data_IF_754733243794
#
_entry.id   IF_754733243794
#
_cell.length_a   1.000
_cell.length_b   1.000
_cell.length_c   1.000
_cell.angle_alpha   90.00
_cell.angle_beta   90.00
_cell.angle_gamma   90.00
#
_symmetry.space_group_name_H-M   'P 1'
#
loop_
_entity.id
_entity.type
_entity.pdbx_description
1 polymer ?
#
# COMPACT_ATOMS: atom_id res chain seq x y z
N UNK A 1 -28.68 17.68 -5.00
CA UNK A 1 -27.97 17.28 -3.79
C UNK A 1 -27.30 17.73 -2.99
N UNK A 2 -27.15 16.78 -2.20
CA UNK A 2 -26.85 16.48 -0.45
C UNK A 2 -25.42 16.87 -0.24
N UNK A 3 -25.15 17.33 0.41
CA UNK A 3 -23.63 17.64 1.13
C UNK A 3 -22.40 16.30 0.61
N UNK A 4 -23.68 15.14 0.75
CA UNK A 4 -23.05 13.86 1.07
C UNK A 4 -22.85 13.44 -0.16
N UNK A 5 -24.11 13.72 -1.11
CA UNK A 5 -23.67 13.54 -2.44
C UNK A 5 -22.37 14.02 -3.22
N UNK A 6 -21.99 15.22 -2.79
CA UNK A 6 -21.14 15.72 -3.79
C UNK A 6 -19.71 15.29 -2.93
N UNK A 7 -19.72 14.75 -1.54
CA UNK A 7 -18.58 13.77 -1.63
C UNK A 7 -18.55 12.53 -1.84
N UNK A 8 -19.49 11.70 -2.07
CA UNK A 8 -19.37 10.58 -2.96
C UNK A 8 -18.85 10.76 -4.26
N UNK A 9 -19.67 11.67 -4.72
CA UNK A 9 -19.12 11.68 -6.57
C UNK A 9 -17.72 12.28 -6.26
N UNK A 10 -17.12 13.24 -5.49
CA UNK A 10 -15.85 13.67 -5.33
C UNK A 10 -15.01 12.72 -5.05
N UNK A 11 -15.42 11.51 -4.54
CA UNK A 11 -14.76 10.22 -4.39
C UNK A 11 -14.45 9.36 -5.73
N UNK A 12 -15.73 9.25 -6.06
CA UNK A 12 -15.25 8.69 -7.22
C UNK A 12 -14.16 9.38 -8.67
N UNK A 13 -14.54 10.62 -8.70
CA UNK A 13 -13.53 11.25 -9.65
C UNK A 13 -12.32 11.21 -9.30
N UNK A 14 -12.14 11.53 -8.11
CA UNK A 14 -10.84 11.13 -7.74
C UNK A 14 -10.12 9.73 -8.34
N UNK A 15 -11.06 8.94 -8.54
CA UNK A 15 -10.61 7.59 -9.33
C UNK A 15 -10.97 7.18 -10.56
N UNK A 16 -11.71 8.30 -11.19
CA UNK A 16 -11.94 7.87 -12.46
C UNK A 16 -10.80 7.33 -13.49
N UNK A 17 -9.49 7.97 -13.29
CA UNK A 17 -8.77 7.86 -14.44
C UNK A 17 -8.24 6.06 -13.81
N UNK A 18 -8.18 5.54 -13.36
CA UNK A 18 -7.98 4.33 -12.95
C UNK A 18 -8.80 3.46 -13.69
N UNK A 19 -10.56 3.71 -13.00
CA UNK A 19 -11.40 2.87 -13.55
C UNK A 19 -11.69 3.32 -15.03
N UNK A 20 -11.16 4.32 -15.38
CA UNK A 20 -11.01 4.16 -16.67
C UNK A 20 -10.04 3.45 -17.38
N UNK A 21 -9.10 3.53 -16.82
CA UNK A 21 -7.89 2.19 -17.47
C UNK A 21 -8.28 1.24 -17.15
N UNK A 22 -8.92 0.46 -16.22
CA UNK A 22 -9.60 -0.44 -15.93
C UNK A 22 -10.66 -0.86 -17.32
N UNK A 23 -11.43 -0.48 -17.75
CA UNK A 23 -12.36 -0.19 -18.64
C UNK A 23 -11.31 -0.63 -20.34
N UNK A 24 -10.67 0.38 -20.21
CA UNK A 24 -9.67 0.54 -21.97
C UNK A 24 -9.12 -0.67 -21.75
N UNK A 25 -8.29 -1.18 -20.34
CA UNK A 25 -7.82 -2.39 -20.72
C UNK A 25 -8.53 -4.03 -21.29
N UNK A 26 -9.61 -3.67 -20.75
CA UNK A 26 -10.93 -4.69 -20.75
C UNK A 26 -11.28 -4.79 -22.37
N UNK A 27 -11.91 -3.81 -22.82
CA UNK A 27 -12.18 -3.12 -23.87
C UNK A 27 -11.37 -3.57 -24.88
N UNK A 28 -9.50 -3.42 -25.02
CA UNK A 28 -8.48 -4.10 -25.53
C UNK A 28 -8.46 -5.43 -25.83
N UNK A 29 -8.61 -6.06 -24.74
CA UNK A 29 -8.02 -7.12 -24.53
C UNK A 29 -9.66 -8.20 -25.32
N UNK A 30 -10.42 -7.73 -24.98
CA UNK A 30 -11.97 -8.20 -26.27
C UNK A 30 -11.43 -8.21 -27.64
N UNK A 31 -10.92 -7.38 -27.95
CA UNK A 31 -10.35 -7.00 -29.41
C UNK A 31 -9.20 -7.72 -29.79
N UNK A 32 -8.15 -7.83 -28.84
CA UNK A 32 -7.02 -8.75 -29.44
C UNK A 32 -7.82 -10.15 -29.02
N UNK A 33 -8.68 -10.91 -28.93
CA UNK A 33 -9.09 -12.33 -28.62
C UNK A 33 -10.22 -12.43 -29.86
N UNK A 34 -10.76 -11.27 -30.44
CA UNK A 34 -11.32 -11.18 -32.03
C UNK A 34 -10.42 -10.95 -32.66
N UNK A 35 -9.16 -10.47 -33.13
CA UNK A 35 -8.40 -10.73 -33.81
C UNK A 35 -7.95 -12.28 -34.53
N UNK A 36 -8.45 -12.57 -35.43
CA UNK A 36 -8.00 -13.61 -36.02
C UNK A 36 -6.26 -13.72 -36.66
N UNK A 37 -5.94 -12.45 -36.39
CA UNK A 37 -4.18 -12.60 -36.71
C UNK A 37 -3.59 -12.78 -35.52
N UNK A 38 -4.17 -12.75 -34.43
CA UNK A 38 -3.76 -13.04 -33.10
C UNK A 38 -3.58 -14.34 -32.67
N UNK A 39 -2.62 -15.07 -32.71
CA UNK A 39 -2.59 -16.37 -32.87
C UNK A 39 -1.68 -17.19 -31.93
N UNK A 40 -1.09 -16.16 -31.04
CA UNK A 40 0.22 -16.10 -29.80
C UNK A 40 -0.80 -16.59 -28.25
N UNK A 41 -0.38 -17.21 -27.96
CA UNK A 41 -0.73 -18.26 -26.53
C UNK A 41 0.39 -17.80 -25.45
N UNK A 42 0.07 -17.49 -24.38
CA UNK A 42 0.80 -17.41 -23.43
C UNK A 42 0.38 -18.17 -21.84
N UNK A 43 1.37 -18.39 -21.99
CA UNK A 43 0.96 -19.57 -20.39
C UNK A 43 -0.14 -18.96 -19.47
N UNK A 44 -0.88 -19.80 -18.92
CA UNK A 44 -1.92 -19.01 -17.81
C UNK A 44 -1.37 -18.50 -16.33
N UNK A 45 -1.82 -17.77 -15.52
CA UNK A 45 -1.12 -17.12 -14.59
C UNK A 45 -0.96 -18.42 -13.40
N UNK A 46 -2.04 -19.48 -13.51
CA UNK A 46 -2.07 -20.89 -12.46
C UNK A 46 -0.65 -21.80 -12.84
N UNK A 47 -0.48 -21.72 -14.37
CA UNK A 47 0.34 -23.15 -14.94
C UNK A 47 1.78 -22.35 -14.57
N UNK A 48 1.99 -20.91 -15.04
CA UNK A 48 2.95 -20.43 -14.13
C UNK A 48 3.78 -20.27 -13.24
N UNK A 49 2.57 -19.66 -12.46
CA UNK A 49 2.42 -19.67 -10.72
C UNK A 49 2.94 -21.20 -10.18
N UNK A 50 2.63 -22.23 -10.69
CA UNK A 50 2.80 -23.84 -9.89
C UNK A 50 4.30 -24.25 -10.64
N UNK A 51 4.84 -23.28 -11.51
CA UNK A 51 5.71 -23.79 -11.87
C UNK A 51 7.02 -23.27 -11.49
N UNK A 52 6.98 -21.99 -10.99
CA UNK A 52 7.69 -21.06 -10.10
C UNK A 52 7.64 -20.72 -8.94
N UNK A 53 6.57 -21.71 -8.23
CA UNK A 53 7.05 -21.19 -6.80
C UNK A 53 7.47 -22.58 -6.31
N UNK A 54 7.18 -23.85 -6.29
CA UNK A 54 8.58 -24.50 -5.75
C UNK A 54 10.20 -23.81 -5.95
N UNK A 55 10.56 -23.12 -6.82
CA UNK A 55 11.82 -22.34 -7.09
C UNK A 55 11.96 -21.17 -6.46
N UNK A 56 10.68 -20.35 -6.17
CA UNK A 56 10.88 -19.20 -5.00
C UNK A 56 11.28 -19.67 -3.70
N UNK A 57 10.58 -21.00 -3.41
CA UNK A 57 10.82 -21.46 -2.10
C UNK A 57 11.91 -21.99 -2.07
N UNK A 58 12.77 -22.42 -2.96
CA UNK A 58 14.38 -22.59 -2.53
C UNK A 58 14.97 -21.59 -2.41
N UNK A 59 15.07 -20.69 -3.20
CA UNK A 59 15.60 -19.58 -3.57
C UNK A 59 15.50 -18.84 -1.82
N UNK A 60 13.76 -18.17 -1.77
CA UNK A 60 14.08 -18.04 -0.56
C UNK A 60 15.09 -18.54 1.01
N UNK A 61 15.06 -20.12 0.72
CA UNK A 61 15.49 -20.65 2.15
C UNK A 61 17.05 -20.89 2.25
N UNK A 62 17.56 -20.77 0.55
CA UNK A 62 18.97 -20.67 0.17
C UNK A 62 19.81 -19.38 0.35
N UNK A 63 18.44 -18.31 0.47
CA UNK A 63 19.27 -17.03 0.66
C UNK A 63 19.19 -16.50 2.37
N UNK A 64 18.14 -16.83 2.72
CA UNK A 64 17.70 -16.58 4.25
C UNK A 64 17.92 -17.48 5.43
N UNK A 65 18.03 -18.95 5.00
CA UNK A 65 17.28 -20.08 5.74
C UNK A 65 15.74 -20.15 6.19
N UNK A 66 14.95 -19.09 5.95
CA UNK A 66 13.96 -19.11 6.56
C UNK A 66 13.08 -20.07 5.29
N UNK A 67 12.18 -20.64 5.87
CA UNK A 67 11.31 -21.66 5.06
C UNK A 67 9.64 -20.68 4.80
N UNK A 68 9.15 -20.36 3.54
CA UNK A 68 8.07 -20.42 3.19
C UNK A 68 6.72 -20.98 3.72
N UNK A 69 5.62 -20.76 4.76
CA UNK A 69 5.58 -21.73 5.31
C UNK A 69 4.49 -22.50 4.26
N UNK A 70 3.80 -23.64 4.73
CA UNK A 70 3.68 -24.67 3.62
C UNK A 70 2.22 -25.09 4.28
N UNK A 71 1.30 -24.18 4.64
CA UNK A 71 0.08 -23.19 4.74
C UNK A 71 0.35 -21.99 3.42
N UNK A 72 0.90 -21.35 2.93
CA UNK A 72 0.92 -20.34 2.38
C UNK A 72 0.00 -20.84 0.64
N UNK A 73 -1.18 -20.00 0.29
CA UNK A 73 -1.78 -20.58 -0.63
C UNK A 73 -1.69 -19.39 -2.12
N UNK A 74 -1.53 -19.92 -3.22
CA UNK A 74 -1.90 -18.76 -4.06
C UNK A 74 -3.29 -18.65 -5.00
N UNK A 75 -3.69 -17.40 -5.00
CA UNK A 75 -5.22 -17.38 -5.76
C UNK A 75 -4.90 -16.14 -6.80
N UNK A 76 -5.67 -16.57 -7.18
CA UNK A 76 -6.02 -15.33 -8.45
C UNK A 76 -7.63 -14.85 -8.93
N UNK A 77 -7.52 -13.61 -8.17
CA UNK A 77 -8.68 -13.15 -8.13
C UNK A 77 -8.73 -12.29 -9.09
N UNK A 78 -10.59 -12.08 -9.68
CA UNK A 78 -10.73 -11.08 -10.35
C UNK A 78 -10.81 -9.87 -10.22
N UNK A 79 -11.05 -8.40 -10.92
CA UNK A 79 -10.72 -7.52 -10.67
C UNK A 79 -11.78 -7.18 -9.03
N UNK A 80 -13.04 -7.26 -9.49
CA UNK A 80 -13.74 -7.06 -8.01
C UNK A 80 -13.14 -7.43 -6.89
N UNK A 81 -13.23 -8.85 -6.85
CA UNK A 81 -12.40 -9.34 -5.62
C UNK A 81 -11.20 -9.23 -4.98
N UNK A 82 -10.25 -8.47 -6.04
CA UNK A 82 -8.91 -7.87 -5.85
C UNK A 82 -9.53 -6.69 -5.04
N UNK A 83 -10.29 -5.61 -5.93
CA UNK A 83 -10.14 -4.60 -5.08
C UNK A 83 -10.96 -5.25 -3.56
N UNK A 84 -11.86 -5.82 -3.33
CA UNK A 84 -12.29 -6.48 -2.08
C UNK A 84 -11.16 -6.55 -0.55
N UNK A 85 -9.96 -7.79 -1.63
CA UNK A 85 -8.91 -8.24 -0.97
C UNK A 85 -8.18 -6.47 -0.33
N UNK A 86 -7.69 -5.60 -1.36
CA UNK A 86 -7.66 -4.30 -0.61
C UNK A 86 -8.13 -3.64 0.16
N UNK A 87 -9.51 -4.26 0.04
CA UNK A 87 -10.10 -3.62 1.65
C UNK A 87 -9.80 -3.83 2.68
N UNK A 88 -9.32 -5.42 2.94
CA UNK A 88 -9.00 -6.30 4.09
C UNK A 88 -8.13 -5.46 4.42
N UNK A 89 -6.96 -4.96 3.55
CA UNK A 89 -5.38 -4.33 4.15
C UNK A 89 -5.80 -2.67 4.66
N UNK A 90 -6.85 -2.38 4.99
CA UNK A 90 -7.28 -1.46 5.73
C UNK A 90 -7.64 -1.99 6.86
N UNK A 91 -6.66 -1.97 8.20
CA UNK A 91 -6.33 -2.18 9.48
C UNK A 91 -7.10 -1.12 10.01
N UNK A 92 -8.32 -1.94 10.31
CA UNK A 92 -9.58 -0.83 11.17
C UNK A 92 -9.50 -1.48 12.81
N UNK A 93 -10.31 -0.57 13.02
CA UNK A 93 -10.81 -1.22 14.59
C UNK A 93 -12.04 -1.97 14.57
N UNK A 94 -12.27 -2.84 15.34
CA UNK A 94 -13.05 -3.73 15.51
C UNK A 94 -14.57 -3.23 15.01
N UNK A 95 -14.87 -2.16 15.37
CA UNK A 95 -16.20 -1.96 15.04
C UNK A 95 -16.30 -1.47 13.42
N UNK A 96 -15.18 -0.79 12.85
CA UNK A 96 -15.21 -0.06 11.92
C UNK A 96 -15.18 -1.33 10.52
N UNK A 97 -14.92 -2.24 10.94
CA UNK A 97 -14.82 -3.59 9.79
C UNK A 97 -15.83 -3.53 8.73
N UNK A 98 -17.04 -3.62 9.12
CA UNK A 98 -18.48 -3.71 8.20
C UNK A 98 -18.39 -2.80 7.51
N UNK A 99 -18.15 -1.42 7.80
CA UNK A 99 -18.34 -0.36 7.67
C UNK A 99 -17.14 -0.09 5.99
N UNK A 100 -16.49 -0.65 6.43
CA UNK A 100 -15.04 -0.11 5.25
C UNK A 100 -15.30 -1.23 4.82
N UNK A 101 -15.57 -2.76 4.47
CA UNK A 101 -16.32 -3.57 3.99
C UNK A 101 -17.23 -3.15 2.88
N UNK A 102 -17.96 -2.59 3.46
CA UNK A 102 -18.97 -1.58 2.77
C UNK A 102 -18.85 -0.60 1.76
N UNK A 103 -18.02 0.13 2.28
CA UNK A 103 -17.42 1.31 1.28
C UNK A 103 -16.48 1.35 0.42
N UNK A 104 -15.87 -0.09 0.24
CA UNK A 104 -14.91 -0.60 -0.44
C UNK A 104 -16.17 -1.28 -1.62
N UNK A 105 -16.48 -1.87 -0.82
CA UNK A 105 -17.41 -2.37 -2.16
C UNK A 105 -18.79 -1.52 -3.10
N UNK A 106 -19.23 -0.47 -2.17
CA UNK A 106 -19.52 0.68 -2.71
C UNK A 106 -18.84 1.26 -3.79
N UNK A 107 -17.31 1.58 -3.48
CA UNK A 107 -16.61 2.28 -4.41
C UNK A 107 -16.42 1.26 -5.77
N UNK A 108 -16.11 0.03 -5.53
CA UNK A 108 -15.89 -0.94 -6.68
C UNK A 108 -17.03 -0.66 -7.27
N UNK A 109 -18.22 -0.73 -6.79
CA UNK A 109 -19.42 -0.66 -7.97
C UNK A 109 -19.55 0.69 -8.43
N UNK A 110 -18.91 2.01 -7.70
CA UNK A 110 -19.38 3.09 -8.34
C UNK A 110 -20.74 3.46 -7.87
N UNK A 111 -21.17 2.76 -6.76
CA UNK A 111 -22.24 3.16 -6.31
C UNK A 111 -22.48 4.42 -5.47
N UNK A 112 -22.33 5.86 -6.07
CA UNK A 112 -22.62 7.21 -5.36
C UNK A 112 -23.42 7.30 -4.15
N UNK A 113 -24.90 6.32 -4.35
CA UNK A 113 -25.57 6.51 -3.41
C UNK A 113 -25.54 5.54 -2.08
N UNK A 114 -25.03 4.72 -2.50
CA UNK A 114 -24.52 3.60 -1.10
C UNK A 114 -23.43 4.65 -0.14
N UNK A 115 -22.39 5.04 -1.01
CA UNK A 115 -20.95 6.01 -0.75
C UNK A 115 -21.57 7.11 0.23
N UNK A 116 -22.83 7.89 -0.04
CA UNK A 116 -23.64 8.89 0.36
C UNK A 116 -24.27 8.34 1.51
N UNK A 117 -24.89 7.00 1.37
CA UNK A 117 -25.72 6.54 2.68
C UNK A 117 -24.89 6.37 3.64
N UNK A 118 -23.66 5.49 3.52
CA UNK A 118 -22.75 5.26 3.77
C UNK A 118 -22.27 6.49 5.29
N UNK A 119 -21.34 7.46 4.63
CA UNK A 119 -21.13 8.73 4.96
C UNK A 119 -21.97 9.38 5.96
N UNK A 120 -23.25 9.52 5.55
CA UNK A 120 -24.40 9.78 6.47
C UNK A 120 -24.93 9.31 7.98
N UNK A 121 -24.33 7.67 7.74
CA UNK A 121 -25.02 6.70 8.62
C UNK A 121 -23.33 6.96 10.17
N UNK A 122 -22.32 7.16 9.25
CA UNK A 122 -20.88 7.15 10.14
C UNK A 122 -19.76 8.14 9.18
N UNK A 123 -20.40 9.49 9.53
CA UNK A 123 -19.37 10.53 9.28
C UNK A 123 -17.87 10.46 9.44
N UNK A 124 -17.42 9.85 10.96
CA UNK A 124 -16.42 9.32 11.82
C UNK A 124 -15.75 8.90 10.61
N UNK A 125 -16.12 7.35 10.28
CA UNK A 125 -15.46 6.27 9.58
C UNK A 125 -15.45 6.93 8.07
N UNK A 126 -16.43 7.58 7.67
CA UNK A 126 -15.98 7.63 6.36
C UNK A 126 -14.51 8.63 6.18
N UNK A 127 -14.46 9.80 7.02
CA UNK A 127 -13.17 10.73 6.92
C UNK A 127 -12.09 9.79 6.95
N UNK A 128 -12.19 8.73 8.00
CA UNK A 128 -10.79 8.03 8.28
C UNK A 128 -10.25 6.94 7.00
N UNK A 129 -11.65 6.47 6.88
CA UNK A 129 -11.21 5.38 6.19
C UNK A 129 -11.22 5.48 4.47
N UNK A 130 -12.15 6.46 3.97
CA UNK A 130 -12.44 6.86 2.51
C UNK A 130 -11.17 7.18 1.49
N UNK A 131 -9.90 7.87 2.40
CA UNK A 131 -8.45 8.25 1.55
C UNK A 131 -7.87 6.95 1.58
N UNK A 132 -8.07 6.05 2.42
CA UNK A 132 -7.30 4.22 2.85
C UNK A 132 -8.22 4.13 1.21
N UNK A 133 -9.03 3.70 1.16
CA UNK A 133 -10.29 3.08 0.60
C UNK A 133 -9.63 2.99 -1.48
N UNK A 134 -9.31 4.91 -1.06
CA UNK A 134 -8.83 5.23 -2.71
C UNK A 134 -7.47 5.47 -2.43
N UNK A 135 -6.78 5.51 -2.10
CA UNK A 135 -5.40 5.06 -1.98
C UNK A 135 -5.08 3.24 -2.57
N UNK A 136 -5.73 2.56 -1.91
CA UNK A 136 -5.53 1.22 -2.01
C UNK A 136 -6.37 0.74 -3.37
N UNK A 137 -7.52 1.64 -4.00
CA UNK A 137 -8.12 1.29 -4.89
C UNK A 137 -7.64 2.21 -6.09
N UNK A 138 -6.87 2.96 -6.44
CA UNK A 138 -6.18 3.95 -7.38
C UNK A 138 -4.79 2.72 -7.77
N UNK A 139 -4.53 1.91 -6.74
CA UNK A 139 -3.51 0.99 -7.49
C UNK A 139 -3.64 0.14 -8.42
N UNK A 140 -4.29 -0.51 -8.24
CA UNK A 140 -5.18 -1.88 -8.85
C UNK A 140 -4.62 -2.11 -9.92
N UNK A 141 -4.40 -1.13 -10.90
CA UNK A 141 -3.81 -1.19 -12.18
C UNK A 141 -2.74 -1.51 -12.60
N UNK A 142 -1.89 -1.50 -11.03
CA UNK A 142 -0.36 -1.38 -11.34
C UNK A 142 -0.04 -2.22 -10.02
N UNK A 143 -1.32 -2.81 -9.30
CA UNK A 143 -0.31 -4.04 -8.26
C UNK A 143 -0.42 -4.96 -9.22
N UNK A 144 0.95 -6.11 -8.74
CA UNK A 144 1.03 -7.40 -9.32
C UNK A 144 0.53 -8.52 -8.65
N UNK A 145 1.01 -7.97 -6.96
CA UNK A 145 0.03 -9.46 -5.85
C UNK A 145 0.02 -8.59 -4.86
N UNK A 146 -0.37 -9.27 -3.51
CA UNK A 146 -0.30 -8.95 -2.67
C UNK A 146 -0.25 -10.43 -1.72
N UNK A 147 0.42 -10.29 -0.32
CA UNK A 147 -0.05 -11.31 0.39
C UNK A 147 -0.66 -10.79 1.74
N UNK A 148 -1.84 -12.07 2.49
CA UNK A 148 -2.85 -11.47 3.29
C UNK A 148 -2.98 -12.70 3.67
N UNK A 149 -2.95 -13.18 5.16
CA UNK A 149 -3.54 -13.93 6.33
C UNK A 149 -2.85 -15.59 5.28
N UNK A 150 -1.81 -15.82 5.47
CA UNK A 150 -1.19 -16.98 4.75
C UNK A 150 -1.66 -17.32 3.35
N UNK A 151 -2.37 -16.01 2.37
CA UNK A 151 -2.66 -16.70 0.87
C UNK A 151 -2.13 -15.46 -0.03
N UNK A 152 -1.33 -15.59 -0.98
CA UNK A 152 -0.24 -14.73 -2.06
C UNK A 152 -1.74 -14.88 -3.38
N UNK A 153 -1.54 -13.33 -3.26
CA UNK A 153 -2.82 -12.89 -4.09
C UNK A 153 -2.13 -12.21 -5.67
N UNK A 154 -2.03 -13.16 -6.59
CA UNK A 154 -1.93 -12.19 -8.29
C UNK A 154 -3.13 -11.65 -9.30
N UNK A 155 -2.63 -10.74 -9.40
CA UNK A 155 -3.44 -9.84 -10.26
C UNK A 155 -3.89 -10.28 -11.69
N UNK A 156 -4.69 -11.54 -11.37
CA UNK A 156 -5.08 -11.90 -12.88
C UNK A 156 -5.24 -10.80 -14.41
N UNK A 157 -6.00 -9.65 -13.64
CA UNK A 157 -6.06 -8.44 -14.60
C UNK A 157 -5.11 -8.33 -15.47
N UNK A 158 -3.65 -8.38 -15.06
CA UNK A 158 -2.59 -7.35 -14.88
C UNK A 158 -2.29 -8.48 -15.95
N UNK A 159 -2.05 -9.96 -15.24
CA UNK A 159 -1.27 -11.22 -15.84
C UNK A 159 -1.59 -11.77 -16.87
N UNK A 160 -2.59 -11.76 -16.99
CA UNK A 160 -3.56 -12.49 -18.03
C UNK A 160 -4.20 -11.52 -19.36
N UNK A 161 -3.65 -10.16 -19.12
CA UNK A 161 -4.41 -9.33 -20.14
C UNK A 161 -2.66 -8.79 -21.11
N UNK A 162 -1.92 -7.58 -20.11
CA UNK A 162 -0.80 -6.67 -20.19
C UNK A 162 0.37 -7.34 -21.24
N UNK A 163 0.61 -8.92 -21.07
CA UNK A 163 1.52 -9.30 -22.26
C UNK A 163 0.87 -9.24 -23.62
N UNK A 164 -0.44 -9.58 -23.45
CA UNK A 164 -1.51 -9.62 -25.10
C UNK A 164 -1.41 -8.30 -25.57
N UNK A 165 -2.10 -7.18 -24.70
CA UNK A 165 -1.53 -5.79 -25.13
C UNK A 165 -0.13 -5.15 -25.25
N UNK A 166 0.62 -5.79 -24.65
CA UNK A 166 2.21 -5.10 -25.26
C UNK A 166 2.85 -5.90 -26.42
N UNK A 167 2.22 -7.17 -26.46
CA UNK A 167 2.80 -8.00 -27.83
C UNK A 167 1.78 -6.97 -29.32
N UNK A 168 0.75 -7.20 -29.24
CA UNK A 168 -0.22 -6.42 -30.05
C UNK A 168 0.40 -5.34 -30.25
N UNK A 169 0.38 -4.16 -29.49
CA UNK A 169 0.81 -3.00 -30.11
C UNK A 169 1.80 -2.73 -30.13
N UNK A 170 2.62 -3.60 -30.80
CA UNK A 170 4.39 -3.85 -31.81
C UNK A 170 3.94 -3.99 -33.02
N UNK A 171 2.59 -4.83 -33.11
CA UNK A 171 1.65 -5.10 -34.65
C UNK A 171 2.82 -6.20 -35.34
N UNK A 172 1.68 -7.01 -36.58
CA UNK A 172 2.42 -7.79 -36.65
C UNK A 172 3.72 -7.56 -37.49
N UNK A 173 4.49 -8.61 -37.93
CA UNK A 173 4.17 -10.07 -37.21
C UNK A 173 4.81 -9.96 -36.01
N UNK A 174 4.20 -10.52 -34.92
CA UNK A 174 3.70 -10.86 -33.80
C UNK A 174 4.87 -11.44 -33.17
N UNK A 175 5.08 -13.02 -34.15
CA UNK A 175 6.41 -13.56 -33.92
C UNK A 175 7.20 -12.71 -33.06
N UNK A 176 8.10 -11.66 -33.99
CA UNK A 176 9.21 -10.87 -33.78
C UNK A 176 9.02 -10.82 -32.43
N UNK A 177 8.16 -10.42 -31.45
CA UNK A 177 8.43 -9.91 -30.20
C UNK A 177 7.59 -10.76 -29.06
N UNK A 178 7.32 -11.92 -29.48
CA UNK A 178 7.21 -12.91 -28.32
C UNK A 178 7.38 -13.36 -27.16
N UNK A 179 8.94 -13.97 -28.03
CA UNK A 179 9.81 -14.38 -26.97
C UNK A 179 10.17 -13.79 -26.00
N UNK A 180 10.11 -12.69 -26.43
CA UNK A 180 10.78 -11.27 -25.27
C UNK A 180 9.70 -11.07 -24.39
N UNK A 181 8.75 -10.41 -24.81
CA UNK A 181 7.18 -10.66 -24.17
C UNK A 181 6.83 -11.72 -23.10
N UNK A 182 6.61 -13.16 -23.38
CA UNK A 182 7.01 -14.41 -22.87
C UNK A 182 7.72 -14.43 -21.85
N UNK A 183 9.03 -13.99 -22.16
CA UNK A 183 10.03 -14.27 -20.87
C UNK A 183 9.79 -12.92 -20.25
N UNK A 184 9.50 -11.66 -20.46
CA UNK A 184 8.82 -10.59 -19.53
C UNK A 184 8.14 -10.93 -18.96
N UNK A 185 6.90 -11.46 -19.18
CA UNK A 185 6.02 -11.65 -18.08
C UNK A 185 6.35 -12.72 -17.45
N UNK A 186 7.20 -13.88 -17.07
CA UNK A 186 7.83 -15.13 -16.44
C UNK A 186 8.73 -14.27 -15.57
N UNK A 187 9.16 -13.55 -16.20
CA UNK A 187 10.16 -12.40 -14.56
C UNK A 187 9.18 -11.36 -13.64
N UNK A 188 8.22 -11.12 -14.48
CA UNK A 188 6.81 -10.33 -13.51
C UNK A 188 6.08 -11.49 -12.60
N UNK A 189 6.14 -12.34 -13.01
CA UNK A 189 5.55 -13.63 -11.91
C UNK A 189 6.78 -13.62 -11.05
N UNK A 190 7.70 -13.83 -11.77
CA UNK A 190 9.14 -14.41 -10.28
C UNK A 190 9.14 -13.79 -9.76
N UNK A 191 9.08 -12.51 -9.96
CA UNK A 191 9.41 -11.51 -9.26
C UNK A 191 8.13 -10.65 -8.03
N UNK A 192 6.86 -10.54 -8.90
CA UNK A 192 6.11 -10.76 -7.57
C UNK A 192 5.90 -12.09 -6.96
N UNK A 193 5.85 -12.92 -7.03
CA UNK A 193 5.83 -14.34 -5.90
C UNK A 193 7.13 -14.37 -5.12
N UNK A 194 7.87 -13.66 -5.60
CA UNK A 194 9.39 -13.77 -4.46
C UNK A 194 9.03 -12.99 -3.44
N UNK A 195 8.41 -11.78 -3.95
CA UNK A 195 8.36 -10.47 -3.33
C UNK A 195 7.14 -11.00 -1.77
N UNK A 196 5.78 -11.50 -2.78
CA UNK A 196 4.55 -12.01 -1.46
C UNK A 196 5.09 -13.51 -1.04
N UNK A 197 6.29 -13.92 -0.98
CA UNK A 197 7.17 -15.37 -0.35
C UNK A 197 7.77 -14.63 0.71
N UNK A 198 8.36 -13.38 0.14
CA UNK A 198 9.51 -13.05 1.67
C UNK A 198 8.54 -12.22 2.69
N UNK A 199 7.36 -11.80 2.06
CA UNK A 199 6.30 -11.18 3.32
C UNK A 199 5.25 -12.50 3.91
N UNK A 200 5.34 -13.60 3.64
CA UNK A 200 4.84 -14.51 4.17
C UNK A 200 6.08 -15.05 5.44
N UNK A 201 7.20 -15.24 5.04
CA UNK A 201 8.61 -15.70 6.31
C UNK A 201 8.22 -14.14 7.34
N UNK A 202 7.35 -13.31 6.68
CA UNK A 202 7.87 -11.94 7.83
C UNK A 202 6.52 -11.71 9.14
N UNK A 203 6.15 -12.71 9.18
CA UNK A 203 4.34 -12.99 10.03
C UNK A 203 4.76 -11.99 11.66
N UNK A 204 5.73 -12.16 12.41
CA UNK A 204 6.15 -11.12 13.01
C UNK A 204 6.21 -9.63 13.26
N UNK A 205 6.89 -9.42 12.12
CA UNK A 205 6.88 -7.62 11.87
C UNK A 205 5.47 -7.55 11.35
N UNK A 206 4.39 -8.26 10.34
CA UNK A 206 3.42 -8.37 9.95
C UNK A 206 2.02 -7.83 11.01
N UNK A 207 2.43 -8.75 11.97
CA UNK A 207 1.24 -8.70 13.13
C UNK A 207 1.71 -7.59 13.94
N UNK A 208 3.02 -6.87 13.88
CA UNK A 208 3.15 -5.60 14.87
C UNK A 208 2.90 -4.41 14.03
N UNK A 209 3.01 -4.44 12.34
CA UNK A 209 2.68 -3.66 12.15
C UNK A 209 0.89 -3.38 12.12
N UNK A 210 0.44 -4.50 12.03
CA UNK A 210 -0.76 -4.28 12.13
C UNK A 210 -1.74 -3.75 12.95
N UNK A 211 -0.98 -4.10 14.20
CA UNK A 211 -1.67 -3.54 15.74
C UNK A 211 -1.20 -1.96 15.81
N UNK A 212 0.19 -1.89 14.76
CA UNK A 212 0.25 -0.10 15.25
C UNK A 212 -0.58 0.56 14.28
N UNK A 213 -1.07 -0.04 13.05
CA UNK A 213 -2.27 0.82 12.39
C UNK A 213 -3.14 0.75 12.95
N UNK A 214 -3.87 -0.46 13.22
CA UNK A 214 -5.54 -0.36 13.85
C UNK A 214 -5.22 0.92 15.49
N UNK A 215 -4.33 1.38 15.99
CA UNK A 215 -4.05 1.92 16.88
C UNK A 215 -4.17 3.49 16.48
N UNK A 216 -3.34 3.85 15.41
CA UNK A 216 -3.09 4.97 14.11
C UNK A 216 -4.49 5.30 14.25
N UNK A 217 -5.55 4.08 13.95
CA UNK A 217 -6.43 4.36 13.03
C UNK A 217 -7.69 5.15 13.86
N UNK A 218 -7.62 4.02 15.35
CA UNK A 218 -8.12 4.52 16.55
C UNK A 218 -8.19 5.80 17.03
N UNK A 219 -7.15 6.76 16.92
CA UNK A 219 -6.23 8.19 17.30
C UNK A 219 -6.79 9.18 16.14
N UNK A 220 -7.14 8.93 14.93
CA UNK A 220 -8.02 9.08 13.66
C UNK A 220 -8.93 9.38 13.72
N UNK A 221 -9.86 8.34 14.46
CA UNK A 221 -11.29 8.50 14.75
C UNK A 221 -11.43 9.51 15.65
N UNK A 222 -11.06 9.40 16.88
CA UNK A 222 -11.00 10.38 18.08
C UNK A 222 -10.65 12.22 17.39
N UNK A 223 -9.85 11.85 16.76
CA UNK A 223 -9.66 13.04 16.08
C UNK A 223 -11.04 13.69 15.38
N UNK A 224 -11.42 12.69 14.47
CA UNK A 224 -12.69 13.25 13.25
C UNK A 224 -13.92 13.75 14.66
N UNK A 225 -14.11 12.69 15.41
CA UNK A 225 -15.44 13.05 16.58
C UNK A 225 -14.77 14.52 16.93
N UNK A 226 -14.01 14.93 17.63
CA UNK A 226 -13.45 15.92 18.27
C UNK A 226 -13.99 17.02 17.20
N UNK A 227 -13.15 16.82 15.81
CA UNK A 227 -13.63 17.79 14.80
C UNK A 227 -14.87 18.51 14.90
N UNK A 228 -15.61 17.09 14.50
CA UNK A 228 -16.96 16.85 14.03
C UNK A 228 -18.09 17.88 15.01
N UNK A 229 -17.09 17.63 16.08
CA UNK A 229 -18.18 17.77 17.70
C UNK A 229 -18.13 19.54 17.86
N UNK A 230 -16.90 20.23 16.98
CA UNK A 230 -16.73 21.57 17.13
C UNK A 230 -17.79 22.60 17.01
N UNK A 231 -17.92 23.50 18.09
CA UNK A 231 -19.02 24.80 17.66
C UNK A 231 -18.68 25.43 16.46
N UNK A 232 -19.78 25.99 15.76
CA UNK A 232 -18.98 27.16 14.74
C UNK A 232 -18.56 28.48 14.78
N UNK A 233 -18.54 28.54 16.20
CA UNK A 233 -17.42 29.68 16.88
C UNK A 233 -16.48 29.74 16.97
N UNK A 234 -15.90 28.86 17.66
CA UNK A 234 -14.61 27.52 17.66
C UNK A 234 -13.57 27.60 16.45
N UNK A 235 -14.57 26.45 15.94
CA UNK A 235 -14.35 26.48 14.34
C UNK A 235 -13.87 27.56 13.08
N UNK A 236 -14.45 28.56 13.43
CA UNK A 236 -14.37 30.04 12.65
C UNK A 236 -12.86 30.54 13.02
N UNK A 237 -12.87 30.55 14.46
CA UNK A 237 -12.10 31.39 15.03
C UNK A 237 -10.42 30.66 14.38
N UNK A 238 -10.53 28.75 14.56
CA UNK A 238 -9.23 28.49 13.69
C UNK A 238 -9.17 28.55 12.23
N UNK A 239 -10.29 28.67 11.71
CA UNK A 239 -10.17 28.67 10.17
C UNK A 239 -9.30 30.20 9.96
N UNK A 240 -9.77 31.58 10.88
CA UNK A 240 -9.15 32.72 10.91
C UNK A 240 -7.44 32.61 10.83
N UNK A 241 -7.53 31.90 12.05
CA UNK A 241 -6.12 31.56 13.10
C UNK A 241 -5.30 30.79 12.14
N UNK A 242 -5.32 30.16 11.65
CA UNK A 242 -4.97 28.90 10.20
C UNK A 242 -4.74 29.71 8.71
N UNK A 243 -5.36 30.51 8.50
CA UNK A 243 -5.44 31.28 7.58
C UNK A 243 -5.93 29.97 6.33
N UNK A 244 -6.87 29.74 6.92
CA UNK A 244 -7.36 28.22 5.77
C UNK A 244 -8.48 29.19 4.79
N UNK A 245 -8.79 28.25 3.77
CA UNK A 245 -9.75 28.70 2.73
C UNK A 245 -11.19 29.04 3.00
N UNK A 246 -12.19 29.93 2.77
CA UNK A 246 -13.26 29.76 3.31
C UNK A 246 -14.18 28.86 2.09
N UNK A 247 -14.64 28.11 2.88
CA UNK A 247 -15.93 27.16 2.96
C UNK A 247 -17.51 27.58 2.85
N UNK A 248 -18.44 27.69 1.95
CA UNK A 248 -19.40 28.07 2.01
C UNK A 248 -20.34 27.70 3.42
N UNK A 249 -21.43 28.48 3.82
CA UNK A 249 -21.88 28.15 5.37
C UNK A 249 -23.21 27.15 4.81
N UNK A 250 -23.54 26.88 3.97
CA UNK A 250 -24.22 25.43 3.03
C UNK A 250 -23.24 23.94 3.31
N UNK A 251 -22.12 24.24 3.08
CA UNK A 251 -21.51 23.19 3.12
C UNK A 251 -20.49 23.03 4.71
N UNK A 252 -21.27 22.54 5.80
CA UNK A 252 -20.87 22.45 7.18
C UNK A 252 -20.12 21.36 7.63
N UNK A 253 -20.22 20.01 6.52
CA UNK A 253 -19.71 19.06 6.67
C UNK A 253 -17.90 19.08 6.41
N UNK A 254 -18.40 19.81 4.87
CA UNK A 254 -17.02 20.03 4.26
C UNK A 254 -15.70 20.87 5.03
N UNK A 255 -16.48 21.99 5.56
CA UNK A 255 -15.44 22.81 6.99
C UNK A 255 -15.15 22.49 7.70
N UNK A 256 -15.63 21.37 8.23
CA UNK A 256 -15.39 20.38 9.58
C UNK A 256 -14.60 19.65 8.30
N UNK A 257 -14.48 18.26 7.42
CA UNK A 257 -13.55 17.85 6.96
C UNK A 257 -12.16 17.95 6.76
N UNK A 258 -12.29 19.31 6.28
CA UNK A 258 -10.94 20.54 6.03
C UNK A 258 -10.40 20.32 6.91
N UNK A 259 -11.08 20.88 7.98
CA UNK A 259 -10.24 20.85 9.17
C UNK A 259 -9.44 19.44 9.73
N UNK A 260 -10.18 18.69 9.69
CA UNK A 260 -9.82 17.02 9.71
C UNK A 260 -8.60 16.67 9.29
N UNK A 261 -8.60 16.94 8.22
CA UNK A 261 -7.05 16.89 7.50
C UNK A 261 -6.15 18.02 7.31
N UNK A 262 -6.52 18.94 7.76
CA UNK A 262 -5.43 19.77 7.81
C UNK A 262 -4.77 19.96 9.62
N UNK A 263 -5.55 19.20 10.20
CA UNK A 263 -5.09 19.11 11.70
C UNK A 263 -4.74 17.53 11.91
N UNK A 264 -4.63 16.30 11.14
CA UNK A 264 -4.35 14.87 10.64
C UNK A 264 -3.04 14.82 11.53
N UNK A 265 -2.40 14.32 12.29
CA UNK A 265 -1.12 14.21 12.76
C UNK A 265 -0.16 13.96 11.59
N UNK A 266 -0.70 12.83 10.37
CA UNK A 266 -0.04 12.68 9.57
C UNK A 266 0.52 13.90 8.55
N UNK A 267 -0.46 15.14 8.60
CA UNK A 267 -0.07 16.29 7.44
C UNK A 267 0.42 17.29 8.12
N UNK A 268 -0.40 17.76 9.37
CA UNK A 268 0.34 18.48 10.43
C UNK A 268 1.58 18.51 10.80
N UNK A 269 2.28 16.79 11.72
CA UNK A 269 3.59 16.52 12.00
C UNK A 269 4.48 16.46 11.00
N UNK A 270 4.06 15.50 10.37
CA UNK A 270 5.30 15.55 8.91
C UNK A 270 5.36 16.42 7.86
N UNK A 271 4.41 17.69 7.71
CA UNK A 271 4.46 18.80 7.22
C UNK A 271 5.57 20.04 7.77
N UNK A 272 5.76 19.58 9.26
CA UNK A 272 6.33 20.54 10.22
C UNK A 272 7.63 19.57 10.51
N UNK A 273 8.00 18.61 10.63
CA UNK A 273 8.83 17.44 11.44
C UNK A 273 8.97 16.55 10.24
N UNK A 274 9.84 16.45 9.51
CA UNK A 274 10.30 15.23 8.82
C UNK A 274 10.65 13.76 9.70
N UNK A 275 10.42 12.34 9.29
CA UNK A 275 10.33 11.67 9.88
C UNK A 275 11.45 10.71 10.62
N UNK A 276 12.55 11.82 10.45
CA UNK A 276 14.07 11.68 11.45
C UNK A 276 14.05 12.31 12.46
N UNK A 277 12.77 13.43 13.25
CA UNK A 277 12.48 14.11 13.66
C UNK A 277 11.75 13.84 14.57
N UNK A 278 10.52 12.55 14.17
CA UNK A 278 10.00 12.13 15.04
C UNK A 278 10.30 11.49 16.51
N UNK A 279 11.70 10.59 16.31
CA UNK A 279 12.15 9.66 17.35
C UNK A 279 12.68 10.81 18.52
N UNK A 280 12.24 11.84 18.36
CA UNK A 280 13.43 12.77 19.62
C UNK A 280 12.48 14.36 20.33
N UNK A 281 11.31 14.43 19.40
CA UNK A 281 11.07 15.58 19.95
C UNK A 281 9.18 15.29 20.23
N UNK A 282 8.86 15.10 21.05
CA UNK A 282 7.54 15.73 21.64
C UNK A 282 6.89 16.90 20.37
N UNK A 283 6.55 17.17 19.25
CA UNK A 283 6.17 18.09 18.01
C UNK A 283 5.59 19.67 19.53
N UNK A 284 6.29 20.33 19.42
CA UNK A 284 5.81 21.81 19.75
C UNK A 284 4.37 21.63 19.21
N UNK A 285 3.32 21.43 19.96
CA UNK A 285 2.03 21.48 19.54
C UNK A 285 1.76 23.07 19.25
N UNK A 286 0.87 23.66 19.06
CA UNK A 286 0.76 25.30 19.14
C UNK A 286 -0.20 25.36 20.17
N UNK A 287 0.28 26.44 21.00
CA UNK A 287 -0.40 26.34 21.80
C UNK A 287 -1.52 27.38 21.56
N UNK A 288 -1.85 28.17 21.12
CA UNK A 288 -3.36 28.41 20.58
C UNK A 288 -4.22 27.51 20.02
N UNK A 289 -3.94 26.53 19.57
CA UNK A 289 -4.36 25.45 18.94
C UNK A 289 -4.90 24.60 19.91
N UNK A 290 -4.06 24.45 20.64
CA UNK A 290 -4.10 23.61 22.06
C UNK A 290 -5.31 24.68 22.96
N UNK A 291 -5.37 25.90 22.62
CA UNK A 291 -6.69 26.62 23.89
C UNK A 291 -7.70 26.80 22.98
N UNK A 292 -7.90 26.26 22.22
CA UNK A 292 -8.88 25.96 21.31
C UNK A 292 -9.06 24.81 20.63
N UNK A 293 -8.99 23.91 20.73
CA UNK A 293 -8.92 22.09 20.85
C UNK A 293 -8.02 21.62 22.00
N UNK A 294 -8.78 21.76 23.45
CA UNK A 294 -7.65 20.96 24.52
C UNK A 294 -7.09 19.74 24.41
N UNK A 295 -8.05 19.03 23.70
CA UNK A 295 -8.04 17.44 23.27
C UNK A 295 -6.85 17.05 22.37
N UNK A 296 -6.65 18.34 21.58
CA UNK A 296 -5.71 18.04 20.86
C UNK A 296 -3.76 17.47 20.94
N UNK A 297 -3.19 18.20 21.76
CA UNK A 297 -1.86 17.54 22.06
C UNK A 297 -2.30 16.42 23.08
N UNK A 298 -3.23 15.54 23.53
CA UNK A 298 -3.52 14.01 23.76
C UNK A 298 -3.65 13.00 22.45
N UNK A 299 -4.34 13.96 21.24
CA UNK A 299 -4.32 12.98 20.53
C UNK A 299 -2.90 12.97 19.83
N UNK A 300 -2.19 13.89 19.61
CA UNK A 300 -0.87 13.36 18.91
C UNK A 300 0.16 13.07 19.60
N UNK A 301 0.05 13.14 21.07
CA UNK A 301 1.46 12.18 21.80
C UNK A 301 0.35 10.64 21.73
N UNK A 302 -0.78 10.31 22.08
CA UNK A 302 -1.12 9.17 21.45
C UNK A 302 -0.84 8.03 19.93
N UNK A 303 -0.62 8.83 19.03
CA UNK A 303 -0.80 8.92 17.89
C UNK A 303 1.35 8.16 17.49
N UNK A 304 1.83 9.15 18.01
CA UNK A 304 3.26 8.87 17.64
C UNK A 304 3.48 8.00 17.74
N UNK A 305 3.77 7.10 19.40
CA UNK A 305 4.34 5.48 19.14
C UNK A 305 3.54 4.91 18.49
N UNK A 306 2.61 4.72 18.19
CA UNK A 306 2.05 3.39 17.10
C UNK A 306 2.22 3.62 15.46
N UNK A 307 2.47 5.38 15.59
CA UNK A 307 3.30 5.64 14.28
C UNK A 307 4.25 5.09 13.85
N UNK A 308 5.60 5.79 15.18
CA UNK A 308 6.61 5.25 14.73
C UNK A 308 6.74 3.30 14.86
N UNK A 309 6.43 3.13 15.29
CA UNK A 309 5.94 1.55 15.27
C UNK A 309 5.96 0.83 13.89
N UNK A 310 4.39 1.68 13.50
CA UNK A 310 3.87 1.02 11.80
C UNK A 310 5.37 1.48 11.08
N UNK A 311 6.21 2.66 10.92
CA UNK A 311 6.93 3.62 10.26
C UNK A 311 8.24 2.44 10.05
N UNK A 312 8.42 2.01 11.74
CA UNK A 312 9.55 0.66 11.74
C UNK A 312 9.35 -0.49 11.21
N UNK A 313 7.96 -1.39 11.21
CA UNK A 313 7.74 -2.51 10.96
C UNK A 313 7.97 -2.69 9.24
N UNK A 314 7.01 -1.50 8.85
CA UNK A 314 6.70 -1.11 7.47
C UNK A 314 8.52 -1.14 6.66
N UNK A 315 9.09 -0.35 7.12
CA UNK A 315 10.60 0.05 6.91
C UNK A 315 11.42 -1.34 6.93
N UNK A 316 11.05 -1.98 7.56
CA UNK A 316 11.98 -3.25 7.38
C UNK A 316 11.63 -4.19 6.36
N UNK A 317 10.16 -4.36 6.59
CA UNK A 317 9.27 -5.33 6.07
C UNK A 317 9.68 -5.30 4.65
N UNK A 318 9.49 -3.90 3.75
CA UNK A 318 9.69 -3.65 2.59
C UNK A 318 11.40 -3.55 1.95
N UNK A 319 12.28 -3.13 3.07
CA UNK A 319 13.42 -3.44 2.96
C UNK A 319 14.23 -5.06 2.57
N UNK A 320 13.68 -5.62 3.74
CA UNK A 320 13.86 -7.08 3.43
C UNK A 320 13.40 -7.80 1.84
N UNK A 321 12.43 -7.36 1.69
CA UNK A 321 11.73 -7.81 0.55
C UNK A 321 12.76 -7.23 -0.66
N UNK A 322 12.36 -6.16 -1.17
CA UNK A 322 13.50 -5.29 -2.25
C UNK A 322 14.92 -6.00 -1.77
N UNK A 323 15.55 -6.28 -0.59
CA UNK A 323 16.99 -6.55 -0.83
C UNK A 323 17.41 -7.83 -1.47
N UNK A 324 16.00 -8.95 -0.87
CA UNK A 324 16.17 -10.29 -1.53
C UNK A 324 15.55 -10.46 -2.74
N UNK A 325 14.73 -9.52 -3.34
CA UNK A 325 13.99 -9.46 -4.90
C UNK A 325 15.68 -9.73 -5.79
N UNK A 326 16.49 -7.88 -4.99
CA UNK A 326 17.59 -8.37 -6.09
C UNK A 326 18.76 -9.16 -5.87
N UNK A 327 18.70 -9.63 -4.67
CA UNK A 327 19.99 -10.02 -4.45
C UNK A 327 19.68 -11.96 -5.23
N UNK A 328 18.09 -12.52 -5.24
CA UNK A 328 18.05 -13.52 -5.79
C UNK A 328 17.93 -13.29 -7.25
N UNK A 329 17.31 -11.86 -7.87
CA UNK A 329 16.88 -11.53 -9.54
C UNK A 329 18.25 -11.23 -9.90
N UNK A 330 19.07 -10.75 -9.53
CA UNK A 330 19.81 -10.69 -10.03
C UNK A 330 20.38 -10.49 -11.63
N UNK A 331 20.53 -11.96 -11.41
CA UNK A 331 20.87 -13.00 -12.58
C UNK A 331 19.82 -13.39 -13.65
N UNK A 332 18.46 -13.03 -13.25
CA UNK A 332 17.82 -13.70 -13.87
C UNK A 332 17.58 -12.89 -15.16
N UNK A 333 17.37 -13.92 -16.33
CA UNK A 333 17.32 -13.26 -17.47
C UNK A 333 15.75 -12.84 -17.85
N UNK A 334 14.95 -13.76 -17.62
CA UNK A 334 13.28 -13.16 -17.43
C UNK A 334 12.97 -11.96 -16.69
N UNK A 335 13.75 -11.86 -15.45
CA UNK A 335 13.51 -10.22 -14.50
C UNK A 335 13.94 -9.21 -15.25
N UNK A 336 15.29 -9.48 -16.08
CA UNK A 336 16.01 -8.45 -17.05
C UNK A 336 15.00 -7.75 -18.00
N UNK A 337 14.33 -9.00 -18.58
CA UNK A 337 13.39 -8.57 -19.88
C UNK A 337 11.85 -8.11 -18.92
N UNK A 338 11.60 -8.00 -17.91
CA UNK A 338 10.81 -7.29 -17.20
C UNK A 338 11.06 -6.50 -16.71
N UNK A 339 12.37 -5.89 -16.42
CA UNK A 339 12.00 -4.37 -16.27
C UNK A 339 12.26 -3.62 -17.63
N UNK A 340 12.87 -4.20 -18.32
CA UNK A 340 13.04 -3.49 -19.98
C UNK A 340 11.50 -3.10 -19.81
N UNK A 341 10.92 -4.02 -19.98
CA UNK A 341 9.98 -4.77 -20.88
C UNK A 341 8.33 -3.49 -20.27
N UNK A 342 8.27 -4.08 -19.24
CA UNK A 342 6.90 -3.64 -18.20
C UNK A 342 7.14 -2.40 -17.38
N UNK A 343 8.19 -2.57 -16.55
CA UNK A 343 8.67 -1.33 -16.21
C UNK A 343 9.17 -0.17 -16.58
N UNK A 344 9.90 -0.42 -18.04
CA UNK A 344 10.50 0.40 -18.29
C UNK A 344 11.93 1.26 -17.69
N UNK A 345 12.38 -0.12 -17.28
CA UNK A 345 13.52 0.46 -16.63
C UNK A 345 14.67 -0.75 -16.65
N UNK A 346 16.07 -0.31 -16.56
CA UNK A 346 17.22 -1.39 -16.46
C UNK A 346 17.78 -1.75 -15.24
N UNK A 347 18.79 -3.07 -15.39
CA UNK A 347 18.78 -3.59 -13.51
C UNK A 347 19.78 -3.04 -13.22
N UNK A 348 20.71 -1.71 -13.62
CA UNK A 348 21.58 -1.31 -12.82
C UNK A 348 20.53 -0.10 -12.26
N UNK A 349 19.70 0.53 -12.89
CA UNK A 349 18.99 1.56 -12.17
C UNK A 349 18.20 1.03 -10.79
N UNK A 350 17.12 -0.54 -11.69
CA UNK A 350 16.95 -0.82 -10.54
C UNK A 350 17.46 -1.32 -9.16
N UNK A 351 18.98 -1.75 -9.28
CA UNK A 351 19.59 -1.97 -8.59
C UNK A 351 20.37 -1.26 -7.41
N UNK A 352 20.50 0.48 -7.84
CA UNK A 352 21.05 1.85 -7.72
C UNK A 352 19.79 1.86 -6.87
N UNK A 353 18.67 1.63 -6.97
CA UNK A 353 17.25 2.68 -6.04
C UNK A 353 17.87 2.37 -4.42
N UNK A 354 18.40 3.38 -3.69
CA UNK A 354 18.25 3.22 -2.31
C UNK A 354 17.14 3.34 -1.17
N UNK A 355 16.89 2.69 -0.56
CA UNK A 355 15.88 3.68 0.97
C UNK A 355 16.61 3.15 1.89
N UNK A 356 16.11 3.41 2.93
CA UNK A 356 16.13 3.64 4.38
C UNK A 356 16.35 2.10 4.61
N UNK A 357 15.43 1.40 4.26
CA UNK A 357 14.83 -0.34 4.54
C UNK A 357 15.72 -0.98 4.36
N UNK A 358 16.04 -1.05 2.80
CA UNK A 358 16.65 -1.48 1.81
C UNK A 358 18.30 -1.65 2.25
N UNK A 359 18.94 -0.21 2.41
CA UNK A 359 20.22 0.07 3.37
C UNK A 359 20.58 -0.79 4.55
N UNK A 360 19.78 -0.56 5.13
CA UNK A 360 19.46 -1.18 6.71
C UNK A 360 19.48 -2.68 6.52
N UNK A 361 18.42 -3.39 5.71
CA UNK A 361 18.37 -4.77 5.43
C UNK A 361 19.96 -5.30 5.20
N UNK A 362 20.37 -4.44 4.00
CA UNK A 362 21.55 -4.87 3.37
C UNK A 362 22.74 -4.87 4.40
N UNK A 363 22.93 -3.77 5.27
CA UNK A 363 23.92 -3.47 6.43
C UNK A 363 23.95 -5.17 7.29
N UNK A 364 22.41 -5.32 7.74
CA UNK A 364 22.20 -6.37 8.95
C UNK A 364 22.92 -7.18 7.89
N UNK A 365 22.40 -7.61 6.74
CA UNK A 365 22.95 -8.94 6.35
C UNK A 365 24.61 -8.91 5.67
N UNK A 366 25.59 -7.49 5.60
CA UNK A 366 26.85 -7.68 5.61
C UNK A 366 27.46 -8.26 6.92
N UNK A 367 26.92 -8.35 8.24
CA UNK A 367 27.28 -8.51 9.48
C UNK A 367 26.88 -9.89 9.79
N UNK A 368 25.53 -10.24 9.57
CA UNK A 368 25.43 -11.32 9.67
C UNK A 368 25.03 -13.00 8.79
N UNK A 369 25.13 -12.42 7.47
CA UNK A 369 24.93 -13.34 6.46
C UNK A 369 23.45 -13.46 6.44
N UNK A 370 23.42 -15.04 6.25
CA UNK A 370 21.58 -15.21 6.42
C UNK A 370 21.26 -15.55 7.51
N UNK A 371 21.42 -14.82 8.36
CA UNK A 371 20.86 -15.05 9.73
C UNK A 371 20.14 -13.66 10.06
N UNK A 372 20.36 -12.84 9.37
CA UNK A 372 19.92 -11.74 8.98
C UNK A 372 18.51 -11.10 9.30
N UNK A 373 17.92 -11.73 8.71
CA UNK A 373 16.16 -11.85 8.07
C UNK A 373 15.78 -12.51 9.67
N UNK A 374 16.30 -13.48 9.93
CA UNK A 374 15.38 -13.93 11.57
C UNK A 374 16.01 -13.32 12.68
N UNK A 375 16.94 -12.53 12.80
CA UNK A 375 17.33 -11.39 13.59
C UNK A 375 16.03 -10.23 13.34
N UNK A 376 16.18 -9.85 12.28
CA UNK A 376 15.08 -8.55 11.92
C UNK A 376 13.72 -9.00 11.99
N UNK A 377 13.16 -9.94 11.98
CA UNK A 377 12.11 -10.75 12.41
C UNK A 377 11.98 -10.58 13.74
N UNK A 378 12.73 -11.54 14.43
CA UNK A 378 12.59 -11.71 15.71
C UNK A 378 12.73 -10.63 16.86
N UNK A 379 13.78 -10.15 16.23
CA UNK A 379 14.04 -8.76 17.28
C UNK A 379 13.97 -7.14 16.47
N UNK A 380 12.55 -7.06 15.61
CA UNK A 380 12.80 -5.75 14.94
C UNK A 380 13.68 -4.16 15.57
N UNK A 381 14.26 -3.66 14.83
CA UNK A 381 14.46 -2.27 14.55
C UNK A 381 13.41 -1.09 15.54
N UNK A 382 13.68 -0.49 16.37
CA UNK A 382 12.65 1.30 16.01
C UNK A 382 13.49 2.10 15.04
N UNK A 383 12.64 3.39 15.22
CA UNK A 383 12.90 4.35 14.26
C UNK A 383 14.00 5.23 14.50
N UNK A 384 14.39 4.79 15.69
CA UNK A 384 16.02 5.52 15.90
C UNK A 384 17.20 4.63 15.46
N UNK A 385 17.23 3.59 15.33
CA UNK A 385 18.09 2.14 15.07
C UNK A 385 18.33 2.02 13.18
N UNK A 386 16.93 2.25 13.13
CA UNK A 386 16.55 2.00 11.29
C UNK A 386 17.35 4.00 10.58
N UNK A 387 18.02 4.36 11.71
CA UNK A 387 19.15 5.19 11.31
C UNK A 387 20.61 5.30 11.38
N UNK A 388 20.94 4.76 12.40
CA UNK A 388 21.81 4.02 13.00
C UNK A 388 21.85 2.59 12.77
N UNK A 389 22.19 2.03 12.22
CA UNK A 389 21.95 0.73 12.22
C UNK A 389 23.33 -0.20 13.28
N UNK A 390 24.37 0.65 13.78
CA UNK A 390 25.25 0.65 14.55
C UNK A 390 24.48 0.02 15.99
N UNK A 391 23.81 0.84 16.07
CA UNK A 391 22.70 1.17 16.92
C UNK A 391 22.17 -0.42 17.62
N UNK A 392 21.61 -0.74 16.17
CA UNK A 392 20.63 -1.89 15.94
C UNK A 392 21.43 -3.07 16.48
N UNK A 393 23.05 -3.01 15.57
CA UNK A 393 23.70 -4.06 16.08
C UNK A 393 24.27 -4.77 17.36
N UNK A 394 24.51 -3.10 17.83
CA UNK A 394 24.77 -3.11 19.35
C UNK A 394 23.90 -3.82 20.20
N UNK A 395 22.65 -3.73 20.55
CA UNK A 395 21.32 -3.98 20.79
C UNK A 395 21.32 -5.89 20.59
N UNK A 396 21.98 -6.32 19.56
CA UNK A 396 21.64 -7.49 19.39
C UNK A 396 22.36 -8.42 19.02
N UNK A 397 23.56 -8.35 19.48
CA UNK A 397 25.01 -8.94 19.49
C UNK A 397 25.55 -8.82 21.60
N UNK A 398 25.37 -7.37 22.15
CA UNK A 398 25.57 -7.01 23.41
C UNK A 398 24.32 -7.67 24.16
#
# INVERSE_FOLDING_TARGET
>A
MTEYDEFAEALIDQLAVEINEEKENSDLASKIDEDSSFNLTFDSLENASNEIFPWVKNQIKDFTELTVPETTKIKFPELIELKKLKGKRIFTTDDAREFVDSLVEAISKEDVGKISSLMKQDTVKYLVYSTYAKNYISKISVTFGDYLEDTIYLNKLFFSILPKIKLYSQGPPFESGYEKIKSSYIGAVKMTMLEESIHAIQHGLYKSNKEAVKKVNEVYEDLAKIILDLDDSTLSKIFDYMNLDPVPDEFPIAKRANLYFVLNPEYFILGTLPPDQMATKEGQIDTKLAEMIPQLPEIYRRWLKPRQQQHAAMTVIQGMASFAIRNILKDDSDFKNYLSVFKGTDLGSFMAQKNMGINFAETIYGKLGKEAFKKLIDEPPDTLELKDSQLYLKRITE
#
